data_IF_255664689803
#
_entry.id   IF_255664689803
#
_cell.length_a   1.000
_cell.length_b   1.000
_cell.length_c   1.000
_cell.angle_alpha   90.00
_cell.angle_beta   90.00
_cell.angle_gamma   90.00
#
_symmetry.space_group_name_H-M   'P 1'
#
loop_
_entity.id
_entity.type
_entity.pdbx_description
1 polymer ?
#
# COMPACT_ATOMS: atom_id res chain seq x y z
N UNK A 1 35.86 -46.89 1.59
CA UNK A 1 36.28 -45.92 1.08
C UNK A 1 35.36 -44.98 2.93
N UNK A 2 36.74 -44.34 3.24
CA UNK A 2 36.57 -43.71 4.38
C UNK A 2 36.11 -42.54 4.70
N UNK A 3 34.94 -42.28 5.51
CA UNK A 3 34.18 -41.24 5.53
C UNK A 3 34.51 -39.87 5.13
N UNK A 4 35.90 -39.50 5.20
CA UNK A 4 36.74 -38.47 4.63
C UNK A 4 36.82 -38.33 3.32
N UNK A 5 36.82 -39.54 2.36
CA UNK A 5 37.36 -39.52 1.08
C UNK A 5 35.97 -39.61 0.23
N UNK A 6 34.40 -40.17 0.73
CA UNK A 6 33.83 -39.57 0.17
C UNK A 6 33.01 -38.04 0.57
N UNK A 7 33.45 -37.73 1.32
CA UNK A 7 32.71 -36.35 1.88
C UNK A 7 34.27 -35.28 0.92
N UNK A 8 34.94 -35.62 1.01
CA UNK A 8 35.76 -34.70 -0.77
C UNK A 8 35.67 -34.59 -1.81
N UNK A 9 34.91 -36.38 -2.26
CA UNK A 9 34.13 -36.31 -3.46
C UNK A 9 33.19 -35.65 -3.92
N UNK A 10 32.14 -35.97 -2.77
CA UNK A 10 31.01 -35.04 -3.33
C UNK A 10 31.38 -33.42 -3.29
N UNK A 11 32.07 -32.79 -2.58
CA UNK A 11 32.46 -31.33 -2.75
C UNK A 11 33.20 -31.34 -3.86
N UNK A 12 34.11 -32.08 -4.37
CA UNK A 12 34.89 -31.55 -5.52
C UNK A 12 33.52 -31.75 -6.72
N UNK A 13 32.51 -32.94 -6.66
CA UNK A 13 31.79 -33.10 -7.74
C UNK A 13 30.36 -31.76 -7.48
N UNK A 14 29.77 -31.31 -5.90
CA UNK A 14 29.48 -30.01 -6.09
C UNK A 14 30.44 -28.89 -6.66
N UNK A 15 31.31 -28.24 -6.44
CA UNK A 15 32.37 -27.58 -7.21
C UNK A 15 32.40 -27.31 -8.50
N UNK A 16 32.14 -28.20 -8.95
CA UNK A 16 32.24 -28.80 -10.51
C UNK A 16 30.86 -28.50 -11.26
N UNK A 17 29.91 -29.25 -10.73
CA UNK A 17 28.48 -28.49 -10.92
C UNK A 17 28.28 -27.31 -10.69
N UNK A 18 28.54 -26.10 -9.57
CA UNK A 18 28.49 -25.20 -9.29
C UNK A 18 29.29 -24.40 -10.54
N UNK A 19 30.19 -24.46 -10.64
CA UNK A 19 31.22 -23.62 -11.75
C UNK A 19 30.27 -24.11 -12.87
N UNK A 20 29.76 -25.23 -13.44
CA UNK A 20 29.30 -25.57 -14.62
C UNK A 20 27.97 -24.26 -14.69
N UNK A 21 27.04 -24.70 -13.92
CA UNK A 21 25.75 -23.68 -14.09
C UNK A 21 25.86 -22.53 -13.45
N UNK A 22 27.22 -21.85 -12.92
CA UNK A 22 27.67 -20.39 -13.03
C UNK A 22 27.80 -20.15 -14.68
N UNK A 23 28.70 -21.19 -15.53
CA UNK A 23 28.80 -20.40 -16.77
C UNK A 23 28.03 -20.73 -17.15
N UNK A 24 27.04 -21.91 -17.32
CA UNK A 24 25.67 -21.86 -18.15
C UNK A 24 24.64 -20.61 -18.48
N UNK A 25 24.45 -20.29 -16.85
CA UNK A 25 23.99 -18.47 -16.56
C UNK A 25 24.18 -17.67 -17.30
N UNK A 26 25.59 -17.46 -16.93
CA UNK A 26 26.45 -16.47 -17.95
C UNK A 26 26.86 -16.72 -19.17
N UNK A 27 26.38 -17.45 -19.74
CA UNK A 27 26.56 -18.02 -21.76
C UNK A 27 24.81 -17.30 -21.92
N UNK A 28 24.03 -17.63 -20.74
CA UNK A 28 22.68 -16.97 -21.99
C UNK A 28 22.20 -15.71 -21.34
N UNK A 29 21.91 -14.95 -22.10
CA UNK A 29 21.90 -13.53 -21.99
C UNK A 29 19.88 -13.27 -21.85
N UNK A 30 19.18 -14.09 -21.99
CA UNK A 30 18.41 -13.90 -21.33
C UNK A 30 18.01 -14.48 -19.80
N UNK A 31 18.87 -15.61 -19.62
CA UNK A 31 18.79 -15.87 -18.36
C UNK A 31 19.99 -14.46 -17.01
N UNK A 32 20.63 -14.01 -17.72
CA UNK A 32 21.36 -12.68 -17.11
C UNK A 32 20.44 -11.88 -17.26
N UNK A 33 19.61 -11.54 -17.86
CA UNK A 33 18.64 -10.36 -17.48
C UNK A 33 17.58 -10.52 -16.94
N UNK A 34 17.09 -11.51 -16.35
CA UNK A 34 16.19 -12.43 -15.22
C UNK A 34 17.25 -12.59 -14.00
N UNK A 35 18.05 -13.19 -14.13
CA UNK A 35 18.66 -13.06 -12.56
C UNK A 35 19.28 -11.73 -12.35
N UNK A 36 19.89 -10.72 -12.98
CA UNK A 36 20.74 -9.60 -12.42
C UNK A 36 20.06 -8.19 -13.00
N UNK A 37 19.30 -8.14 -14.15
CA UNK A 37 18.75 -7.04 -14.26
C UNK A 37 17.55 -6.74 -14.01
N UNK A 38 16.66 -7.86 -13.86
CA UNK A 38 15.09 -7.35 -13.70
C UNK A 38 15.01 -7.44 -11.96
N UNK A 39 15.50 -8.19 -11.56
CA UNK A 39 15.82 -8.21 -9.39
C UNK A 39 16.20 -6.85 -9.27
N UNK A 40 17.04 -6.28 -10.14
CA UNK A 40 18.04 -4.99 -9.52
C UNK A 40 17.62 -3.71 -10.01
N UNK A 41 17.46 -3.50 -11.54
CA UNK A 41 16.75 -2.38 -11.86
C UNK A 41 15.20 -1.94 -11.66
N UNK A 42 14.57 -2.95 -11.64
CA UNK A 42 13.08 -2.96 -11.21
C UNK A 42 12.51 -2.44 -9.76
N UNK A 43 13.71 -3.03 -8.45
CA UNK A 43 13.48 -2.14 -7.51
C UNK A 43 13.19 -0.94 -7.46
N UNK A 44 14.65 -0.27 -8.29
CA UNK A 44 15.14 0.89 -8.35
C UNK A 44 14.16 2.15 -9.14
N UNK A 45 13.91 1.47 -9.89
CA UNK A 45 12.57 2.15 -10.59
C UNK A 45 11.17 2.13 -9.98
N UNK A 46 10.96 1.22 -9.33
CA UNK A 46 9.59 1.26 -8.88
C UNK A 46 9.40 2.33 -7.30
N UNK A 47 10.94 2.16 -6.80
CA UNK A 47 11.17 2.84 -5.34
C UNK A 47 11.34 3.89 -5.75
N UNK A 48 11.60 4.70 -7.23
CA UNK A 48 11.61 6.26 -7.68
C UNK A 48 10.37 6.24 -8.18
N UNK A 49 9.34 5.92 -8.61
CA UNK A 49 8.19 5.78 -9.07
C UNK A 49 7.34 6.19 -7.86
N UNK A 50 7.35 5.08 -6.66
CA UNK A 50 6.40 4.94 -5.45
C UNK A 50 7.00 5.86 -4.38
N UNK A 51 8.16 6.40 -4.69
CA UNK A 51 9.13 6.79 -3.46
C UNK A 51 8.40 8.46 -3.18
N UNK A 52 7.80 8.65 -4.21
CA UNK A 52 7.26 10.42 -3.04
C UNK A 52 5.69 10.38 -2.92
N UNK A 53 5.08 9.04 -1.96
CA UNK A 53 3.71 8.63 -2.42
C UNK A 53 3.13 9.16 -0.77
N UNK A 54 3.76 9.96 -0.20
CA UNK A 54 2.90 10.64 0.52
C UNK A 54 1.37 11.26 -0.13
N UNK A 55 0.89 10.61 0.05
CA UNK A 55 -0.70 10.91 -0.71
C UNK A 55 -1.34 12.16 -0.17
N UNK A 56 -0.80 13.20 -0.45
CA UNK A 56 -1.25 14.78 0.20
C UNK A 56 -1.90 15.28 -1.05
N UNK A 57 -3.09 15.96 -0.40
CA UNK A 57 -3.96 16.66 -1.22
C UNK A 57 -4.85 15.84 -2.14
N UNK A 58 -5.01 14.79 -1.58
CA UNK A 58 -6.19 13.98 -2.68
C UNK A 58 -7.87 14.96 -2.71
N UNK A 59 -8.39 14.79 -3.98
CA UNK A 59 -9.11 15.71 -4.01
C UNK A 59 -10.53 14.90 -4.33
N UNK A 60 -11.30 15.98 -3.23
CA UNK A 60 -12.13 15.96 -2.75
C UNK A 60 -12.96 16.79 -2.86
N UNK A 61 -14.32 16.46 -3.41
CA UNK A 61 -16.05 16.83 -3.51
C UNK A 61 -16.50 17.24 -2.12
N UNK A 62 -17.12 18.23 -2.35
CA UNK A 62 -17.91 18.46 -0.99
C UNK A 62 -19.33 18.95 -1.67
N UNK A 63 -20.53 18.26 -1.31
CA UNK A 63 -21.74 19.13 -1.29
C UNK A 63 -22.46 18.85 -0.12
N UNK A 64 -22.74 20.27 0.27
CA UNK A 64 -23.03 20.93 1.28
C UNK A 64 -24.85 21.41 1.30
N UNK A 65 -25.40 20.32 1.44
CA UNK A 65 -27.21 20.86 1.75
C UNK A 65 -27.33 21.44 2.87
N UNK A 66 -26.53 21.52 3.45
CA UNK A 66 -26.68 22.12 5.17
C UNK A 66 -27.07 23.51 5.46
N UNK A 67 -25.78 24.13 4.19
CA UNK A 67 -25.66 25.19 3.91
C UNK A 67 -25.12 26.10 5.61
N UNK A 68 -25.12 25.54 6.36
CA UNK A 68 -25.18 26.18 7.69
C UNK A 68 -23.71 26.66 8.21
N UNK A 69 -23.19 27.36 9.20
CA UNK A 69 -22.07 27.55 9.65
C UNK A 69 -21.09 26.45 10.06
N UNK A 70 -22.37 25.12 10.84
CA UNK A 70 -21.23 23.90 10.96
C UNK A 70 -20.85 23.07 10.04
N UNK A 71 -21.69 23.14 9.02
CA UNK A 71 -21.21 22.09 7.78
C UNK A 71 -20.47 22.99 7.20
N UNK A 72 -20.16 23.75 7.19
CA UNK A 72 -18.75 24.95 6.50
C UNK A 72 -18.01 24.99 7.39
N UNK A 73 -17.68 24.64 8.30
CA UNK A 73 -16.73 24.46 9.73
C UNK A 73 -16.19 23.05 9.58
N UNK A 74 -17.10 21.75 9.48
CA UNK A 74 -16.67 20.59 8.91
C UNK A 74 -16.19 20.08 7.53
N UNK A 75 -16.66 21.20 6.58
CA UNK A 75 -15.55 21.05 5.20
C UNK A 75 -14.63 21.43 5.28
N UNK A 76 -13.92 22.45 6.41
CA UNK A 76 -13.25 23.23 6.41
C UNK A 76 -12.14 22.32 7.54
N UNK A 77 -12.31 21.71 8.14
CA UNK A 77 -11.59 20.88 8.71
C UNK A 77 -11.18 19.65 8.05
N UNK A 78 -11.87 19.10 7.21
CA UNK A 78 -11.18 18.07 6.49
C UNK A 78 -10.61 18.52 4.97
N UNK A 79 -10.35 19.88 5.18
CA UNK A 79 -9.72 20.86 3.86
C UNK A 79 -8.48 21.19 4.19
N UNK A 80 -8.10 21.17 6.02
CA UNK A 80 -7.29 21.40 6.48
C UNK A 80 -6.46 20.06 6.69
N UNK A 81 -7.06 19.17 6.67
CA UNK A 81 -6.30 17.85 6.89
C UNK A 81 -5.04 17.55 5.97
N UNK A 82 -3.95 16.79 6.57
CA UNK A 82 -2.50 16.92 5.13
C UNK A 82 -2.84 15.91 4.00
N UNK A 83 -4.07 15.24 3.90
CA UNK A 83 -4.33 13.96 2.76
C UNK A 83 -5.29 14.55 2.13
N UNK A 84 -5.96 15.40 2.27
CA UNK A 84 -7.38 15.80 1.91
C UNK A 84 -7.17 17.28 1.08
N UNK A 85 -7.64 17.44 -0.28
CA UNK A 85 -7.95 18.68 -0.62
C UNK A 85 -9.11 18.58 -1.48
N UNK A 86 -10.17 19.97 -0.36
CA UNK A 86 -11.42 20.04 -1.18
C UNK A 86 -11.18 21.15 -2.49
N UNK A 87 -11.29 20.21 -3.64
CA UNK A 87 -11.39 21.12 -4.56
C UNK A 87 -12.66 21.97 -5.41
N UNK A 88 -13.63 21.32 -4.96
CA UNK A 88 -15.08 22.01 -5.58
C UNK A 88 -16.08 21.95 -4.22
N UNK A 89 -17.20 22.96 -4.40
CA UNK A 89 -17.74 22.59 -3.40
C UNK A 89 -18.95 22.87 -3.97
N UNK A 90 -20.21 21.56 -3.88
CA UNK A 90 -21.50 21.71 -5.11
C UNK A 90 -22.72 21.69 -4.40
N UNK A 91 -23.83 21.82 -4.93
CA UNK A 91 -24.68 22.08 -4.03
C UNK A 91 -25.77 20.19 -4.33
N UNK A 92 -25.62 20.03 -5.60
CA UNK A 92 -26.06 18.73 -6.32
C UNK A 92 -25.09 17.45 -6.74
N UNK A 93 -25.20 16.75 -5.88
CA UNK A 93 -24.78 14.83 -5.97
C UNK A 93 -24.30 14.96 -7.08
N UNK A 94 -25.06 15.42 -8.42
CA UNK A 94 -25.13 14.84 -9.56
C UNK A 94 -24.15 15.42 -10.49
N UNK A 95 -23.54 16.67 -9.95
CA UNK A 95 -22.53 17.66 -10.33
C UNK A 95 -21.41 16.68 -9.74
N UNK A 96 -21.25 16.47 -8.49
CA UNK A 96 -20.18 16.08 -7.88
C UNK A 96 -19.92 14.44 -8.33
N UNK A 97 -20.68 13.85 -8.99
CA UNK A 97 -20.70 12.23 -9.68
C UNK A 97 -20.38 13.05 -11.23
N UNK A 98 -20.49 14.28 -11.62
CA UNK A 98 -19.88 14.77 -12.87
C UNK A 98 -18.54 14.48 -13.06
N UNK A 99 -18.30 15.19 -11.53
CA UNK A 99 -16.56 15.74 -11.58
C UNK A 99 -15.51 14.67 -11.69
N UNK A 100 -16.54 13.81 -10.37
CA UNK A 100 -15.41 12.22 -10.13
C UNK A 100 -15.65 11.74 -11.56
N UNK A 101 -16.28 11.53 -12.34
CA UNK A 101 -16.59 10.62 -13.74
C UNK A 101 -15.75 11.62 -14.88
N UNK A 102 -15.09 13.21 -14.61
CA UNK A 102 -14.23 13.83 -15.28
C UNK A 102 -13.36 13.70 -14.60
N UNK A 103 -12.60 12.78 -13.58
CA UNK A 103 -11.07 12.51 -13.03
C UNK A 103 -10.81 14.23 -12.63
N UNK A 104 -11.55 14.67 -12.01
CA UNK A 104 -11.23 16.20 -11.40
C UNK A 104 -11.13 15.80 -10.06
N UNK A 105 -11.80 14.87 -9.57
CA UNK A 105 -12.03 14.27 -7.66
C UNK A 105 -12.24 12.87 -7.99
N UNK A 106 -11.69 12.10 -6.73
CA UNK A 106 -11.57 11.03 -6.48
C UNK A 106 -12.55 10.27 -5.54
N UNK A 107 -12.95 11.62 -4.64
CA UNK A 107 -13.91 11.04 -3.33
C UNK A 107 -15.78 12.05 -3.62
N UNK A 108 -16.64 12.09 -2.86
CA UNK A 108 -17.62 13.25 -2.48
C UNK A 108 -18.04 12.82 -1.41
N UNK A 109 -17.76 13.52 -0.67
CA UNK A 109 -18.22 14.05 0.75
C UNK A 109 -19.90 14.84 0.78
N UNK A 110 -20.74 14.52 1.21
CA UNK A 110 -22.43 14.83 1.27
C UNK A 110 -22.52 15.25 2.75
N UNK A 111 -23.07 16.34 2.68
CA UNK A 111 -23.39 16.65 3.88
C UNK A 111 -24.76 17.05 4.16
N UNK A 112 -25.71 16.41 4.66
CA UNK A 112 -27.03 16.02 4.75
C UNK A 112 -27.88 17.76 4.85
N UNK A 113 -28.88 17.56 4.14
CA UNK A 113 -29.44 19.22 4.90
C UNK A 113 -29.59 19.47 7.04
N UNK A 114 -30.49 18.13 7.32
CA UNK A 114 -30.34 18.08 8.40
C UNK A 114 -29.53 17.86 9.61
N UNK A 115 -28.31 18.02 9.02
CA UNK A 115 -26.39 18.23 9.33
C UNK A 115 -26.89 18.81 10.87
N UNK A 116 -27.26 20.45 10.44
CA UNK A 116 -26.87 21.02 11.81
C UNK A 116 -28.26 21.35 12.87
N UNK A 117 -29.29 20.87 12.39
CA UNK A 117 -30.35 20.50 13.30
C UNK A 117 -30.52 19.35 13.77
N UNK A 118 -29.95 18.64 13.26
CA UNK A 118 -29.32 17.05 14.49
C UNK A 118 -28.58 17.51 15.57
N UNK A 119 -27.32 18.24 15.06
CA UNK A 119 -26.34 18.81 15.81
C UNK A 119 -26.61 20.03 17.21
N UNK A 120 -27.75 20.63 16.94
CA UNK A 120 -28.72 21.43 17.79
C UNK A 120 -29.67 21.05 18.41
N UNK A 121 -30.04 20.02 18.15
CA UNK A 121 -31.08 18.54 18.90
C UNK A 121 -30.69 18.27 19.75
N UNK A 122 -29.04 17.92 20.17
CA UNK A 122 -28.70 16.74 20.76
C UNK A 122 -28.74 15.62 20.14
N UNK A 123 -29.13 15.16 18.69
CA UNK A 123 -29.36 14.37 17.88
C UNK A 123 -27.77 13.56 17.30
N UNK A 124 -28.07 12.72 16.67
CA UNK A 124 -26.63 11.75 15.83
C UNK A 124 -26.86 12.58 14.74
N UNK A 125 -25.96 13.50 14.30
CA UNK A 125 -25.59 14.08 12.60
C UNK A 125 -24.79 13.17 12.18
N UNK A 126 -24.99 12.66 10.76
CA UNK A 126 -24.19 12.02 9.50
C UNK A 126 -23.82 12.53 8.45
N UNK A 127 -22.59 12.25 8.17
CA UNK A 127 -22.27 12.42 7.19
C UNK A 127 -21.36 11.41 6.05
N UNK A 128 -21.85 11.45 4.79
CA UNK A 128 -21.88 10.34 3.90
C UNK A 128 -20.37 10.88 3.09
N UNK A 129 -19.57 9.74 3.07
CA UNK A 129 -18.88 9.73 2.12
C UNK A 129 -18.66 8.53 1.08
N UNK A 130 -19.01 9.14 -0.39
CA UNK A 130 -18.93 8.21 -1.07
C UNK A 130 -17.78 8.40 -1.88
N UNK A 131 -17.01 7.39 -2.28
CA UNK A 131 -15.64 7.19 -2.47
C UNK A 131 -16.21 5.64 -3.14
N UNK A 132 -15.02 5.32 -4.26
CA UNK A 132 -13.99 4.11 -4.77
C UNK A 132 -12.97 3.35 -4.04
N UNK A 133 -12.90 1.89 -4.48
CA UNK A 133 -11.70 1.32 -3.78
C UNK A 133 -10.70 1.68 -4.99
N UNK A 134 -10.88 1.93 -6.03
CA UNK A 134 -10.12 2.35 -7.40
C UNK A 134 -8.65 2.63 -7.28
N UNK A 135 -8.60 4.04 -6.13
CA UNK A 135 -7.72 3.94 -5.16
C UNK A 135 -7.67 3.91 -3.95
N UNK A 136 -7.37 2.96 -3.51
CA UNK A 136 -7.34 2.42 -1.88
C UNK A 136 -6.36 3.56 -0.93
N UNK A 137 -5.68 4.21 -1.71
CA UNK A 137 -4.91 5.34 -0.65
C UNK A 137 -6.11 6.85 -0.54
N UNK A 138 -6.40 6.81 -1.40
CA UNK A 138 -7.59 8.07 -1.51
C UNK A 138 -8.75 7.39 -0.79
N UNK A 139 -9.08 6.84 -0.62
CA UNK A 139 -10.48 5.94 0.02
C UNK A 139 -9.45 6.32 1.48
N UNK A 140 -8.44 5.87 2.07
CA UNK A 140 -8.20 6.02 3.48
C UNK A 140 -7.55 7.24 4.09
N UNK A 141 -7.17 8.08 2.96
CA UNK A 141 -6.79 9.94 3.37
C UNK A 141 -8.68 10.13 4.00
N UNK A 142 -9.56 10.04 2.52
CA UNK A 142 -10.79 10.68 2.97
C UNK A 142 -11.60 9.95 4.41
N UNK A 143 -10.96 8.92 4.11
CA UNK A 143 -12.18 7.83 5.56
C UNK A 143 -11.04 8.54 7.19
N UNK A 144 -10.14 8.51 6.78
CA UNK A 144 -9.32 8.92 8.16
C UNK A 144 -9.74 10.29 8.56
N UNK A 145 -9.39 11.49 7.27
CA UNK A 145 -9.87 12.80 7.87
C UNK A 145 -10.95 12.90 8.03
N UNK A 146 -12.56 12.38 7.57
CA UNK A 146 -13.60 12.46 7.68
C UNK A 146 -14.06 11.82 9.57
N UNK A 147 -13.34 10.77 9.88
CA UNK A 147 -14.06 10.48 10.55
C UNK A 147 -12.73 11.23 11.89
N UNK A 148 -11.81 11.61 11.58
CA UNK A 148 -11.12 12.23 12.88
C UNK A 148 -11.84 13.48 13.10
N UNK A 149 -12.38 14.54 11.83
CA UNK A 149 -12.76 15.66 11.86
C UNK A 149 -14.17 15.22 12.49
N UNK A 150 -14.79 14.30 12.00
CA UNK A 150 -16.08 13.58 13.21
C UNK A 150 -16.21 13.78 14.33
N UNK A 151 -14.83 12.94 14.68
CA UNK A 151 -15.03 12.88 16.19
C UNK A 151 -14.29 14.06 17.01
N UNK A 152 -13.69 14.79 16.45
CA UNK A 152 -13.06 16.01 16.97
C UNK A 152 -13.86 17.25 17.57
N UNK A 153 -14.91 17.90 16.22
CA UNK A 153 -15.52 18.31 16.43
C UNK A 153 -16.91 17.86 16.91
N UNK A 154 -17.44 17.00 16.60
CA UNK A 154 -18.42 15.90 18.24
C UNK A 154 -17.78 16.03 19.01
N UNK A 155 -16.31 16.12 19.85
CA UNK A 155 -16.31 16.16 21.49
C UNK A 155 -16.32 17.73 21.76
N UNK A 156 -15.69 18.44 20.72
CA UNK A 156 -16.24 19.91 20.93
C UNK A 156 -17.74 20.42 21.25
N UNK A 157 -18.63 19.59 20.00
CA UNK A 157 -20.25 19.83 20.53
C UNK A 157 -20.44 19.07 22.05
N UNK A 158 -19.68 18.46 22.22
CA UNK A 158 -20.38 17.48 23.36
C UNK A 158 -19.93 18.28 24.56
N UNK A 159 -18.65 18.91 24.69
CA UNK A 159 -17.66 19.72 25.83
C UNK A 159 -18.71 21.22 26.08
N UNK A 160 -19.17 22.04 24.76
CA UNK A 160 -19.68 22.78 25.04
C UNK A 160 -20.74 23.03 25.68
N UNK A 161 -22.06 21.90 25.55
CA UNK A 161 -23.37 21.14 25.95
C UNK A 161 -23.02 21.16 27.71
N UNK A 162 -21.89 21.08 28.33
CA UNK A 162 -21.88 20.90 29.91
C UNK A 162 -21.14 21.92 30.58
N UNK A 163 -21.44 23.07 30.10
CA UNK A 163 -19.89 24.41 30.82
C UNK A 163 -19.54 24.64 32.45
N UNK A 164 -20.55 23.58 32.90
CA UNK A 164 -20.64 23.73 34.56
C UNK A 164 -19.54 22.94 35.11
N UNK A 165 -19.19 22.41 34.04
CA UNK A 165 -17.56 20.96 34.73
C UNK A 165 -16.60 21.47 34.77
N UNK A 166 -15.58 21.20 35.70
CA UNK A 166 -14.19 21.66 35.14
C UNK A 166 -13.53 21.14 34.16
N UNK A 167 -12.80 21.86 33.63
CA UNK A 167 -12.05 21.38 32.31
C UNK A 167 -11.68 19.88 32.19
N UNK A 168 -11.29 19.73 33.32
CA UNK A 168 -10.71 18.17 33.34
C UNK A 168 -11.65 16.92 33.51
N UNK A 169 -12.71 17.11 34.14
CA UNK A 169 -14.09 16.72 33.92
C UNK A 169 -14.86 16.34 32.43
N UNK A 170 -14.89 17.68 32.19
CA UNK A 170 -15.17 17.99 30.53
C UNK A 170 -14.49 16.65 30.38
N UNK A 171 -13.30 17.27 29.80
CA UNK A 171 -12.01 16.25 29.09
C UNK A 171 -12.19 14.35 29.05
N UNK A 172 -12.39 14.13 30.11
CA UNK A 172 -12.88 12.91 30.35
C UNK A 172 -14.12 12.36 30.28
N UNK A 173 -15.00 13.18 30.43
CA UNK A 173 -16.57 12.78 29.60
C UNK A 173 -16.45 12.50 28.66
N UNK A 174 -15.47 13.83 27.28
CA UNK A 174 -16.05 13.89 26.28
C UNK A 174 -15.04 13.00 25.55
N UNK A 175 -13.45 12.37 26.03
CA UNK A 175 -12.55 11.23 25.63
C UNK A 175 -12.46 10.61 26.70
N UNK A 176 -13.23 9.47 27.12
CA UNK A 176 -12.92 8.92 28.23
C UNK A 176 -11.57 8.05 27.91
N UNK A 177 -11.50 7.49 26.64
CA UNK A 177 -10.22 6.73 26.20
C UNK A 177 -9.59 7.84 25.44
N UNK A 178 -8.34 7.09 26.00
CA UNK A 178 -6.99 7.94 25.10
C UNK A 178 -6.40 7.32 24.11
N UNK A 179 -7.06 7.74 23.27
CA UNK A 179 -6.48 6.85 21.92
C UNK A 179 -5.16 8.10 21.12
N UNK A 180 -3.91 6.77 21.16
CA UNK A 180 -2.67 7.56 20.46
C UNK A 180 -2.20 6.48 19.40
N UNK A 181 -2.34 6.90 18.69
CA UNK A 181 -1.31 6.01 17.19
C UNK A 181 -0.62 6.00 16.59
N UNK A 182 0.53 5.48 17.63
CA UNK A 182 2.17 4.96 17.47
C UNK A 182 1.90 4.13 16.26
N UNK A 183 3.01 4.87 14.66
CA UNK A 183 2.89 3.80 13.61
C UNK A 183 4.59 3.56 13.46
N UNK A 184 4.85 2.94 14.31
CA UNK A 184 6.81 2.49 14.26
C UNK A 184 7.11 2.19 13.19
N UNK A 185 7.93 2.80 12.41
CA UNK A 185 8.62 2.86 11.22
C UNK A 185 7.70 3.00 9.43
N UNK A 186 6.74 3.38 10.02
CA UNK A 186 6.21 3.91 8.60
C UNK A 186 4.83 4.98 8.84
N UNK A 187 5.56 6.36 9.46
CA UNK A 187 4.79 7.46 10.55
C UNK A 187 3.51 7.60 9.20
N UNK A 188 3.92 8.13 7.79
CA UNK A 188 3.17 8.58 6.72
C UNK A 188 2.33 7.30 6.34
N UNK A 189 2.35 6.17 6.58
CA UNK A 189 1.39 4.81 6.30
C UNK A 189 1.21 4.61 5.01
N UNK A 190 2.56 5.28 4.21
CA UNK A 190 2.60 5.32 2.37
C UNK A 190 2.84 3.99 1.96
N UNK A 191 2.08 3.91 0.64
CA UNK A 191 2.26 2.58 0.01
C UNK A 191 3.79 2.27 -0.11
N UNK A 192 4.65 3.08 -0.49
CA UNK A 192 6.24 2.48 -0.61
C UNK A 192 6.22 1.64 0.95
N UNK A 193 5.88 1.98 1.76
CA UNK A 193 6.39 1.25 2.84
C UNK A 193 5.52 0.11 3.01
N UNK A 194 4.47 -0.19 3.15
CA UNK A 194 3.68 -1.38 3.35
C UNK A 194 3.56 -2.32 2.14
N UNK A 195 3.73 -1.79 0.64
CA UNK A 195 3.55 -2.63 -0.45
C UNK A 195 5.01 -2.99 -1.21
N UNK A 196 6.24 -2.11 -1.12
CA UNK A 196 7.20 -2.44 -2.09
C UNK A 196 7.86 -3.96 -1.85
N UNK A 197 7.60 -4.07 -0.24
CA UNK A 197 8.36 -5.00 0.16
C UNK A 197 8.13 -6.25 -0.49
N UNK A 198 6.72 -6.67 -0.43
CA UNK A 198 5.33 -7.57 -0.86
C UNK A 198 6.19 -7.82 -2.45
N UNK A 199 5.88 -6.43 -2.93
CA UNK A 199 6.07 -6.78 -4.98
C UNK A 199 7.50 -6.86 -4.92
N UNK A 200 8.70 -6.50 -4.33
CA UNK A 200 9.95 -7.00 -4.51
C UNK A 200 10.08 -8.83 -4.14
N UNK A 201 9.33 -8.86 -3.42
CA UNK A 201 9.85 -10.53 -3.19
C UNK A 201 8.94 -11.55 -4.24
N UNK A 202 7.94 -10.99 -4.55
CA UNK A 202 6.98 -11.24 -5.47
C UNK A 202 7.61 -11.42 -7.23
N UNK A 203 8.73 -10.34 -7.29
CA UNK A 203 9.56 -9.75 -8.71
C UNK A 203 10.67 -11.01 -8.88
N UNK A 204 11.41 -11.09 -7.09
CA UNK A 204 12.22 -12.13 -7.30
C UNK A 204 11.80 -13.25 -7.38
N UNK A 205 10.65 -13.92 -7.04
CA UNK A 205 10.42 -15.03 -7.22
C UNK A 205 9.96 -15.34 -8.64
N UNK A 206 9.21 -14.85 -8.98
CA UNK A 206 8.87 -14.87 -10.59
C UNK A 206 10.13 -14.73 -11.60
N UNK A 207 11.06 -13.92 -11.39
CA UNK A 207 12.32 -13.70 -11.95
C UNK A 207 13.28 -14.82 -12.12
N UNK A 208 13.25 -15.28 -10.62
CA UNK A 208 14.19 -16.75 -10.25
C UNK A 208 13.52 -17.97 -11.02
N UNK A 209 12.03 -18.02 -11.14
CA UNK A 209 11.23 -18.78 -11.60
C UNK A 209 11.24 -18.73 -13.52
N UNK A 210 11.21 -17.70 -14.31
CA UNK A 210 11.47 -17.11 -15.75
C UNK A 210 12.78 -18.03 -15.53
N UNK A 211 13.78 -17.14 -14.89
CA UNK A 211 15.25 -17.64 -15.42
C UNK A 211 16.14 -19.27 -14.96
N UNK A 212 15.36 -20.06 -14.30
CA UNK A 212 15.64 -21.38 -14.41
C UNK A 212 14.74 -21.89 -15.43
N UNK A 213 13.33 -21.81 -15.24
CA UNK A 213 12.97 -22.26 -16.55
C UNK A 213 13.51 -21.87 -18.20
N UNK A 214 13.74 -20.70 -18.59
CA UNK A 214 14.30 -20.93 -19.47
C UNK A 214 16.25 -21.41 -19.39
N UNK A 215 16.82 -21.69 -18.38
CA UNK A 215 18.17 -22.36 -18.29
C UNK A 215 17.80 -23.59 -19.08
N UNK A 216 16.79 -24.06 -18.45
CA UNK A 216 15.86 -25.32 -19.02
C UNK A 216 15.48 -25.78 -20.74
N UNK A 217 15.24 -24.62 -20.72
CA UNK A 217 14.60 -24.62 -22.47
C UNK A 217 15.74 -24.50 -22.87
N UNK A 218 16.73 -23.48 -22.83
CA UNK A 218 18.00 -23.76 -23.52
C UNK A 218 18.68 -25.04 -24.02
N UNK A 219 19.09 -25.11 -22.54
CA UNK A 219 19.21 -26.57 -22.85
C UNK A 219 18.40 -27.92 -23.43
N UNK A 220 17.51 -27.48 -23.51
CA UNK A 220 16.64 -28.59 -24.77
C UNK A 220 16.85 -27.93 -25.94
N UNK A 221 16.80 -27.00 -26.03
CA UNK A 221 16.35 -26.53 -27.50
C UNK A 221 17.95 -26.46 -28.30
N UNK A 222 19.33 -26.80 -27.58
CA UNK A 222 20.65 -27.04 -27.60
C UNK A 222 20.96 -28.85 -27.17
N UNK A 223 19.79 -29.18 -27.36
CA UNK A 223 19.85 -30.80 -27.93
C UNK A 223 21.15 -31.70 -26.66
N UNK A 224 21.12 -30.80 -25.87
CA UNK A 224 21.75 -31.43 -24.61
C UNK A 224 20.75 -32.76 -23.54
N UNK A 225 20.16 -33.18 -24.44
CA UNK A 225 19.53 -34.86 -23.71
C UNK A 225 20.77 -35.44 -22.80
N UNK A 226 21.56 -34.92 -22.70
CA UNK A 226 21.90 -35.74 -21.32
C UNK A 226 21.40 -35.99 -20.03
N UNK A 227 21.11 -37.23 -19.85
CA UNK A 227 20.38 -37.99 -18.90
C UNK A 227 21.29 -37.25 -17.54
N UNK A 228 20.78 -36.56 -16.32
CA UNK A 228 22.11 -36.38 -15.09
C UNK A 228 22.12 -37.81 -14.82
N UNK A 229 23.90 -37.34 -15.01
CA UNK A 229 24.60 -39.03 -14.60
C UNK A 229 24.36 -40.48 -14.85
N UNK A 230 25.70 -41.06 -15.73
CA UNK A 230 26.35 -41.49 -14.66
C UNK A 230 28.14 -41.62 -15.39
N UNK A 231 28.57 -41.73 -13.99
CA UNK A 231 30.37 -42.06 -13.89
C UNK A 231 30.60 -42.90 -13.18
N UNK A 232 30.85 -43.53 -14.02
CA UNK A 232 31.28 -45.18 -13.30
C UNK A 232 32.90 -44.87 -13.57
N UNK A 233 33.76 -45.12 -12.55
CA UNK A 233 35.01 -45.12 -12.39
C UNK A 233 35.14 -43.30 -11.17
N UNK A 234 34.27 -42.84 -10.55
CA UNK A 234 34.64 -41.88 -9.24
C UNK A 234 33.66 -40.54 -9.96
N UNK A 235 32.47 -40.85 -9.65
CA UNK A 235 30.92 -39.45 -9.14
C UNK A 235 31.12 -38.80 -10.46
N UNK A 236 29.41 -38.45 -10.96
CA UNK A 236 28.50 -38.82 -10.49
C UNK A 236 28.06 -40.41 -10.62
N UNK A 237 27.05 -41.01 -9.91
CA UNK A 237 26.85 -41.73 -10.19
C UNK A 237 25.01 -41.70 -9.46
N UNK A 238 24.21 -41.99 -9.92
CA UNK A 238 22.53 -41.64 -9.36
C UNK A 238 22.16 -42.95 -8.84
N UNK A 239 22.05 -43.46 -7.75
CA UNK A 239 20.93 -44.11 -7.32
C UNK A 239 20.08 -43.60 -6.20
#
# INVERSE_FOLDING_TARGET
MTILQSMKLRLTDLWVTYCREWRAILADKGVMLFFFVVPFIYPFLYSALYGNEGVRESPLVVVDKSSSALSREFARRVDASPDVAVVAHVSTESEAYSLVASEKAYGILVIPEDFSKHLEQGRQAQVNLHTTFAAALYYKAYSLATAEVALTMGREIEARRHPNASTEATQIAVRPIESEWITPYNPQSGFQGFLLPGILVLILQQTLLLGVSMLRGTEWEKGARHFYYPRVGGHYVSL
#
